data_IF_266989337551
#
_entry.id   IF_266989337551
#
_cell.length_a   1.000
_cell.length_b   1.000
_cell.length_c   1.000
_cell.angle_alpha   90.00
_cell.angle_beta   90.00
_cell.angle_gamma   90.00
#
_symmetry.space_group_name_H-M   'P 1'
#
loop_
_entity.id
_entity.type
_entity.pdbx_description
1 polymer ?
#
# COMPACT_ATOMS: atom_id res chain seq x y z
N UNK A 1 18.23 26.58 -7.09
CA UNK A 1 16.83 27.31 -7.14
C UNK A 1 15.51 26.05 -7.21
N UNK A 2 15.89 24.48 -7.82
CA UNK A 2 14.58 23.89 -7.63
C UNK A 2 14.70 23.68 -5.94
N UNK A 3 15.63 23.34 -5.60
CA UNK A 3 15.17 22.84 -4.02
C UNK A 3 14.48 23.87 -3.06
N UNK A 4 14.44 25.03 -3.20
CA UNK A 4 13.32 26.15 -2.48
C UNK A 4 12.28 26.45 -2.74
N UNK A 5 12.01 25.42 -3.79
CA UNK A 5 10.23 25.48 -4.81
C UNK A 5 9.75 24.47 -4.87
N UNK A 6 10.32 23.31 -4.73
CA UNK A 6 10.21 22.06 -4.63
C UNK A 6 9.40 21.43 -3.43
N UNK A 7 8.51 20.64 -3.41
CA UNK A 7 7.87 19.59 -2.49
C UNK A 7 8.60 17.92 -3.07
N UNK A 8 8.78 16.84 -2.43
CA UNK A 8 9.15 15.76 -3.01
C UNK A 8 8.13 14.80 -2.52
N UNK A 9 7.85 13.86 -3.63
CA UNK A 9 7.26 12.27 -3.27
C UNK A 9 7.69 11.32 -3.56
N UNK A 10 8.48 10.25 -2.54
CA UNK A 10 8.76 9.34 -2.86
C UNK A 10 7.29 8.08 -3.12
N UNK A 11 6.76 8.18 -4.31
CA UNK A 11 5.72 6.82 -4.62
C UNK A 11 6.29 5.76 -4.76
N UNK A 12 7.46 5.34 -4.86
CA UNK A 12 7.71 3.81 -4.57
C UNK A 12 7.74 3.57 -3.15
N UNK A 13 6.75 3.37 -2.93
CA UNK A 13 5.90 2.48 -1.50
C UNK A 13 6.04 1.44 -1.37
N UNK A 14 6.73 0.61 -2.21
CA UNK A 14 7.19 -1.08 -1.86
C UNK A 14 8.32 -1.00 -2.21
N UNK A 15 9.18 -0.47 -2.35
CA UNK A 15 10.69 -0.27 -2.40
C UNK A 15 11.35 1.12 -2.16
N UNK A 16 10.65 2.10 -1.58
CA UNK A 16 11.14 3.01 -0.85
C UNK A 16 12.69 3.43 -0.51
N UNK A 17 13.57 4.04 -2.00
CA UNK A 17 15.02 3.91 -1.67
C UNK A 17 15.46 5.48 -1.71
N UNK A 18 14.59 6.37 -1.94
CA UNK A 18 14.56 7.94 -1.67
C UNK A 18 15.30 8.35 -0.45
N UNK A 19 14.94 7.46 0.40
CA UNK A 19 15.25 7.96 2.02
C UNK A 19 16.68 7.63 2.11
N UNK A 20 17.48 6.50 1.57
CA UNK A 20 18.37 6.39 1.51
C UNK A 20 19.32 7.09 1.25
N UNK A 21 18.92 8.09 -0.02
CA UNK A 21 20.19 9.13 -0.27
C UNK A 21 19.75 10.69 -0.33
N UNK A 22 18.67 11.02 0.38
CA UNK A 22 18.32 12.44 0.75
C UNK A 22 18.29 12.35 2.64
N UNK A 23 18.58 11.34 3.15
CA UNK A 23 18.72 11.17 4.99
C UNK A 23 17.46 11.91 5.15
N UNK A 24 16.15 11.73 5.42
CA UNK A 24 15.10 12.62 5.19
C UNK A 24 15.01 12.86 7.40
N UNK A 25 14.79 13.79 7.73
CA UNK A 25 14.72 13.66 9.08
C UNK A 25 13.07 14.00 9.30
N UNK A 26 12.50 13.05 10.00
CA UNK A 26 10.94 13.02 10.07
C UNK A 26 10.62 14.09 10.83
N UNK A 27 9.32 14.44 10.66
CA UNK A 27 8.40 15.62 11.30
C UNK A 27 7.36 14.53 11.67
N UNK A 28 6.74 14.22 10.79
CA UNK A 28 5.36 13.55 11.04
C UNK A 28 4.94 12.50 10.37
N UNK A 29 4.57 11.04 11.36
CA UNK A 29 4.31 9.85 10.74
C UNK A 29 2.81 9.06 11.49
N UNK A 30 1.91 8.57 10.09
CA UNK A 30 0.98 8.07 10.39
C UNK A 30 0.50 7.24 10.00
N UNK A 31 -0.43 6.28 10.67
CA UNK A 31 -0.36 4.87 9.97
C UNK A 31 -1.29 4.80 8.51
N UNK A 32 -1.24 3.99 7.92
CA UNK A 32 -2.00 3.71 6.70
C UNK A 32 -2.82 2.31 7.13
N UNK A 33 -4.11 2.92 7.16
CA UNK A 33 -5.46 1.21 7.53
C UNK A 33 -5.86 1.36 6.98
N UNK A 34 -5.73 0.49 5.58
CA UNK A 34 -6.38 -0.59 4.93
C UNK A 34 -6.72 -1.65 4.76
N UNK A 35 -8.34 -1.96 4.45
CA UNK A 35 -8.24 -2.89 4.53
C UNK A 35 -9.18 -3.95 6.02
N UNK A 36 -8.87 -5.61 6.35
CA UNK A 36 -9.37 -5.62 7.39
C UNK A 36 -8.53 -7.03 7.63
N UNK A 37 -8.76 -7.66 8.66
CA UNK A 37 -7.98 -8.44 9.01
C UNK A 37 -9.00 -9.75 10.06
N UNK A 38 -9.48 -10.65 9.38
CA UNK A 38 -10.39 -11.33 10.42
C UNK A 38 -9.38 -12.35 11.36
N UNK A 39 -10.33 -12.51 12.46
CA UNK A 39 -9.60 -13.53 13.62
C UNK A 39 -10.88 -14.36 14.17
N UNK A 40 -10.71 -15.36 14.43
CA UNK A 40 -11.51 -16.20 14.62
C UNK A 40 -10.78 -16.50 16.69
N UNK A 41 -12.09 -16.15 17.12
CA UNK A 41 -12.43 -16.50 18.52
C UNK A 41 -12.42 -18.16 18.90
N UNK A 42 -11.09 -18.73 19.36
CA UNK A 42 -10.93 -20.42 19.08
C UNK A 42 -11.55 -20.76 20.23
N UNK A 43 -12.53 -20.12 21.63
CA UNK A 43 -13.43 -20.04 22.64
C UNK A 43 -14.70 -20.20 22.12
N UNK A 44 -15.59 -19.81 21.18
CA UNK A 44 -16.95 -19.45 20.89
C UNK A 44 -16.79 -20.17 19.74
N UNK A 45 -15.60 -20.61 18.97
CA UNK A 45 -15.53 -21.61 17.94
C UNK A 45 -15.69 -23.19 18.46
N UNK A 46 -16.87 -23.56 17.20
CA UNK A 46 -18.05 -24.88 17.35
C UNK A 46 -17.23 -25.73 16.43
N UNK A 47 -16.27 -25.47 15.51
CA UNK A 47 -15.67 -26.57 14.53
C UNK A 47 -16.80 -26.83 13.20
N UNK A 48 -17.82 -25.71 13.18
CA UNK A 48 -18.65 -25.61 11.64
C UNK A 48 -17.97 -26.31 10.21
N UNK A 49 -17.15 -25.52 10.06
CA UNK A 49 -16.44 -25.11 8.90
C UNK A 49 -16.89 -24.74 7.88
N UNK A 50 -17.90 -23.91 8.21
CA UNK A 50 -18.55 -22.74 7.12
C UNK A 50 -17.87 -21.64 7.07
N UNK A 51 -16.78 -21.21 7.82
CA UNK A 51 -16.03 -20.37 7.16
C UNK A 51 -15.15 -20.65 6.39
N UNK A 52 -14.70 -22.01 6.21
CA UNK A 52 -13.16 -22.60 5.77
C UNK A 52 -14.20 -22.81 4.07
N UNK A 53 -15.38 -23.33 4.35
CA UNK A 53 -15.94 -23.38 2.78
C UNK A 53 -16.42 -22.53 1.87
N UNK A 54 -16.37 -21.09 2.68
CA UNK A 54 -16.84 -19.55 1.99
C UNK A 54 -15.30 -18.97 1.73
N UNK A 55 -14.16 -19.62 2.18
CA UNK A 55 -12.75 -18.69 2.13
C UNK A 55 -12.53 -19.20 0.76
N UNK A 56 -12.36 -18.04 -0.40
CA UNK A 56 -12.10 -18.31 -1.94
C UNK A 56 -10.77 -18.04 -1.66
N UNK A 57 -9.62 -17.96 -0.45
CA UNK A 57 -8.48 -17.50 -0.75
C UNK A 57 -7.58 -18.67 0.24
N UNK A 58 -8.49 -19.79 0.56
CA UNK A 58 -7.98 -21.42 1.37
C UNK A 58 -7.12 -20.13 2.94
N UNK A 59 -7.54 -19.64 2.93
CA UNK A 59 -7.01 -18.73 4.40
C UNK A 59 -7.18 -19.49 5.77
N UNK A 60 -8.06 -20.69 5.63
CA UNK A 60 -8.53 -20.58 6.94
C UNK A 60 -8.40 -22.30 7.19
N UNK A 61 -7.62 -22.62 8.31
CA UNK A 61 -7.43 -24.00 8.61
C UNK A 61 -8.02 -24.72 9.64
N UNK A 62 -8.28 -26.38 9.84
CA UNK A 62 -8.58 -26.70 10.70
C UNK A 62 -7.42 -27.46 11.77
N UNK A 63 -7.11 -26.55 12.15
CA UNK A 63 -5.23 -26.78 12.78
C UNK A 63 -5.86 -25.64 14.17
N UNK A 64 -6.80 -25.09 14.49
CA UNK A 64 -6.74 -23.94 15.75
C UNK A 64 -6.88 -25.28 17.44
N UNK A 65 -6.59 -24.72 18.16
CA UNK A 65 -6.70 -24.79 19.54
C UNK A 65 -7.72 -25.31 19.72
N UNK A 66 -8.03 -26.40 20.68
CA UNK A 66 -9.33 -27.33 21.10
C UNK A 66 -9.94 -26.34 22.58
N UNK A 67 -11.03 -26.28 22.27
CA UNK A 67 -12.27 -25.79 23.43
C UNK A 67 -12.49 -26.79 24.34
N UNK A 68 -13.30 -26.46 24.99
CA UNK A 68 -14.77 -26.73 25.90
C UNK A 68 -15.97 -27.33 24.97
N UNK A 69 -16.28 -27.11 23.74
CA UNK A 69 -16.80 -27.69 22.46
C UNK A 69 -16.86 -28.49 21.66
N UNK A 70 -15.77 -28.18 21.21
CA UNK A 70 -14.87 -29.46 20.39
C UNK A 70 -13.35 -29.72 20.44
N UNK A 71 -13.34 -30.58 20.17
CA UNK A 71 -11.29 -31.10 20.31
C UNK A 71 -10.50 -30.56 19.27
N UNK A 72 -11.17 -29.65 18.19
CA UNK A 72 -9.90 -28.47 17.29
C UNK A 72 -11.02 -27.59 16.45
N UNK A 73 -10.38 -26.82 16.41
CA UNK A 73 -11.33 -25.61 16.11
C UNK A 73 -10.46 -25.03 14.73
N UNK A 74 -10.96 -23.76 14.29
CA UNK A 74 -10.37 -23.10 12.91
C UNK A 74 -9.29 -22.02 13.55
N UNK A 75 -8.62 -22.04 11.98
CA UNK A 75 -7.40 -20.56 12.48
C UNK A 75 -7.47 -20.02 11.40
N UNK A 76 -7.17 -18.67 11.13
CA UNK A 76 -6.93 -17.79 9.67
C UNK A 76 -5.80 -17.56 9.76
N UNK A 77 -4.88 -17.90 8.88
CA UNK A 77 -3.58 -17.85 8.47
C UNK A 77 -3.19 -16.25 7.90
N UNK A 78 -2.88 -15.48 8.69
CA UNK A 78 -2.61 -14.10 8.45
C UNK A 78 -2.19 -13.73 7.09
N UNK A 79 -0.96 -14.20 6.67
CA UNK A 79 -0.25 -13.99 5.66
C UNK A 79 -1.47 -14.30 4.33
N UNK A 80 -2.16 -15.16 4.18
CA UNK A 80 -3.35 -15.98 3.36
C UNK A 80 -4.71 -14.99 3.31
N UNK A 81 -5.15 -14.39 4.21
CA UNK A 81 -5.99 -13.47 4.64
C UNK A 81 -6.51 -12.62 4.06
N UNK A 82 -7.20 -12.15 2.74
CA UNK A 82 -7.61 -11.20 1.97
C UNK A 82 -8.82 -10.25 2.67
N UNK A 83 -8.92 -10.42 3.88
CA UNK A 83 -9.58 -9.34 4.47
C UNK A 83 -11.17 -9.17 3.90
N UNK A 84 -11.75 -10.05 3.14
CA UNK A 84 -12.72 -10.03 1.94
C UNK A 84 -13.83 -9.65 3.27
N UNK A 85 -14.30 -10.18 4.87
CA UNK A 85 -14.97 -10.18 4.99
C UNK A 85 -16.39 -11.13 5.17
N UNK A 86 -16.31 -12.01 4.48
CA UNK A 86 -17.46 -13.06 3.59
C UNK A 86 -16.97 -14.16 5.07
N UNK A 87 -15.95 -14.07 6.24
CA UNK A 87 -16.38 -15.54 6.96
C UNK A 87 -17.14 -15.36 8.45
N UNK A 88 -17.24 -13.69 9.14
CA UNK A 88 -17.75 -13.36 9.63
C UNK A 88 -19.08 -13.24 9.71
N UNK A 89 -19.69 -13.07 8.54
CA UNK A 89 -20.70 -13.35 7.74
C UNK A 89 -21.57 -14.83 7.64
N UNK A 90 -21.10 -15.82 7.68
CA UNK A 90 -21.06 -17.43 7.48
C UNK A 90 -21.53 -17.58 9.12
N UNK A 91 -20.63 -17.58 10.04
CA UNK A 91 -20.39 -17.62 11.08
C UNK A 91 -21.76 -17.77 11.88
N UNK A 92 -22.40 -19.33 12.03
CA UNK A 92 -23.69 -18.81 13.07
C UNK A 92 -23.69 -18.46 14.66
N UNK A 93 -22.68 -18.42 15.17
CA UNK A 93 -21.94 -18.31 16.37
C UNK A 93 -21.13 -16.93 16.70
N UNK A 94 -21.16 -15.87 16.03
CA UNK A 94 -20.08 -14.40 15.68
C UNK A 94 -18.83 -15.08 16.52
N UNK A 95 -18.03 -15.99 16.56
CA UNK A 95 -16.73 -16.62 16.83
C UNK A 95 -15.98 -15.88 16.01
N UNK A 96 -16.25 -14.92 14.90
CA UNK A 96 -15.24 -14.41 14.23
C UNK A 96 -15.39 -12.36 13.86
N UNK A 97 -14.44 -12.03 13.99
CA UNK A 97 -13.98 -10.58 14.48
C UNK A 97 -13.40 -10.25 13.30
N UNK A 98 -13.85 -8.80 13.17
CA UNK A 98 -12.91 -7.98 11.61
C UNK A 98 -12.34 -7.24 12.33
N UNK A 99 -11.33 -6.27 12.11
CA UNK A 99 -10.62 -5.72 12.69
C UNK A 99 -9.49 -5.20 11.36
N UNK A 100 -9.66 -3.89 11.92
CA UNK A 100 -8.81 -2.72 10.66
C UNK A 100 -7.09 -3.05 10.40
N UNK A 101 -6.69 -3.63 9.05
CA UNK A 101 -5.50 -4.05 9.02
C UNK A 101 -4.50 -2.49 8.96
N UNK A 102 -3.52 -2.26 9.57
CA UNK A 102 -1.98 -1.73 9.47
C UNK A 102 -1.67 -2.22 8.21
N UNK A 103 -1.56 -1.61 7.35
CA UNK A 103 -0.91 -2.39 5.46
C UNK A 103 0.30 -1.70 5.25
N UNK A 104 0.37 -0.18 5.97
CA UNK A 104 1.51 0.59 5.66
C UNK A 104 1.72 2.38 6.83
N UNK A 105 2.93 3.20 6.26
CA UNK A 105 2.88 4.08 6.93
C UNK A 105 3.66 5.31 6.22
N UNK A 106 2.89 6.32 6.47
CA UNK A 106 3.19 7.07 5.43
C UNK A 106 4.10 8.64 6.27
N UNK A 107 4.67 9.32 5.65
CA UNK A 107 5.83 10.18 6.78
C UNK A 107 5.92 11.65 5.85
N UNK A 108 6.09 12.99 6.90
CA UNK A 108 6.62 14.22 6.50
C UNK A 108 8.00 14.61 7.04
N UNK A 109 8.71 14.52 6.03
CA UNK A 109 9.94 14.33 5.98
C UNK A 109 10.89 15.44 5.98
N UNK A 110 11.84 16.60 6.16
CA UNK A 110 12.12 17.58 5.81
C UNK A 110 13.57 16.87 5.12
N UNK A 111 14.23 17.34 3.96
CA UNK A 111 15.59 17.24 3.58
C UNK A 111 16.38 18.33 3.28
N UNK A 112 17.22 18.29 2.58
CA UNK A 112 18.38 19.55 2.19
C UNK A 112 17.71 20.13 0.63
N UNK A 113 16.60 19.28 0.21
CA UNK A 113 16.19 19.47 -1.17
C UNK A 113 14.68 20.09 -0.81
N UNK A 114 14.15 19.99 0.14
CA UNK A 114 13.09 20.34 0.22
C UNK A 114 12.23 19.31 1.21
N UNK A 115 10.53 19.47 1.83
CA UNK A 115 9.89 18.71 2.32
C UNK A 115 9.56 17.73 1.43
N UNK A 116 9.38 16.06 1.94
CA UNK A 116 9.24 15.37 1.00
C UNK A 116 7.97 14.44 2.14
N UNK A 117 7.20 13.87 1.23
CA UNK A 117 5.99 12.56 1.50
C UNK A 117 6.64 11.82 1.18
N UNK A 118 6.41 10.31 2.03
CA UNK A 118 6.87 9.50 1.46
C UNK A 118 6.04 8.61 2.11
N UNK A 119 6.36 7.43 1.89
CA UNK A 119 5.30 6.25 2.24
C UNK A 119 6.45 4.73 2.85
N UNK A 120 5.67 3.78 3.44
CA UNK A 120 6.43 2.56 3.35
C UNK A 120 5.42 1.41 3.92
N UNK A 121 5.22 0.59 2.26
CA UNK A 121 4.32 -0.64 2.89
C UNK A 121 4.91 -1.82 3.74
N UNK A 122 3.67 -2.27 4.56
CA UNK A 122 4.00 -3.37 5.32
C UNK A 122 4.63 -4.15 4.32
N UNK A 123 5.67 -5.65 5.20
CA UNK A 123 5.53 -6.41 4.71
C UNK A 123 4.28 -7.65 4.23
N UNK A 124 4.58 -7.90 2.49
CA UNK A 124 3.26 -8.84 2.47
C UNK A 124 1.99 -7.78 2.10
N UNK A 125 2.11 -7.06 2.43
CA UNK A 125 1.25 -6.14 2.30
C UNK A 125 0.76 -5.21 0.70
N UNK A 126 -0.76 -5.43 0.71
CA UNK A 126 -0.93 -5.12 -0.94
C UNK A 126 -1.63 -3.42 -0.98
N UNK A 127 -1.91 -3.02 -1.60
CA UNK A 127 -3.33 -1.21 -1.26
C UNK A 127 -1.50 -0.19 -1.86
N UNK A 128 -0.30 -0.95 -2.10
CA UNK A 128 0.48 0.31 -2.87
C UNK A 128 -0.02 1.43 -3.82
N UNK A 129 -0.37 1.19 -5.07
CA UNK A 129 -1.34 2.07 -5.28
C UNK A 129 -2.26 3.47 -4.78
N UNK A 130 -3.02 2.77 -3.84
CA UNK A 130 -3.95 3.38 -2.45
C UNK A 130 -2.92 4.35 -1.81
N UNK A 131 -1.85 3.78 -1.43
CA UNK A 131 -0.71 4.56 -0.63
C UNK A 131 -0.14 5.49 -1.05
N UNK A 132 0.38 5.60 -2.56
CA UNK A 132 0.66 6.31 -3.13
C UNK A 132 -0.03 7.63 -3.59
N UNK A 133 -1.43 7.61 -3.62
CA UNK A 133 -2.23 8.68 -3.59
C UNK A 133 -2.07 9.09 -2.83
N UNK A 134 -2.21 8.74 -1.47
CA UNK A 134 -2.04 9.60 -0.47
C UNK A 134 -0.83 10.32 -0.11
N UNK A 135 0.51 9.56 -0.60
CA UNK A 135 1.70 10.31 -0.99
C UNK A 135 1.92 11.76 -1.59
N UNK A 136 0.83 11.52 -2.47
CA UNK A 136 1.09 12.33 -3.51
C UNK A 136 -0.37 13.51 -3.09
N UNK A 137 -1.21 13.47 -2.72
CA UNK A 137 -1.99 14.10 -1.69
C UNK A 137 -1.56 15.09 -0.91
N UNK A 138 -0.85 14.46 -0.09
CA UNK A 138 -0.04 14.86 0.94
C UNK A 138 0.94 15.94 0.36
N UNK A 139 2.11 15.38 -0.61
CA UNK A 139 2.90 16.44 -1.38
C UNK A 139 1.61 17.83 -2.10
N UNK A 140 0.89 17.62 -2.70
CA UNK A 140 0.12 18.08 -3.08
C UNK A 140 -0.41 19.33 -1.57
N UNK A 141 -0.71 19.13 -0.34
CA UNK A 141 -1.32 19.69 0.54
C UNK A 141 0.14 20.80 1.12
N UNK A 142 1.13 20.07 1.05
CA UNK A 142 2.69 20.83 1.87
C UNK A 142 2.69 22.00 0.53
N UNK A 143 2.34 21.37 -0.85
CA UNK A 143 2.86 22.42 -1.66
C UNK A 143 1.93 23.76 -1.38
N UNK A 144 0.69 23.40 -1.00
CA UNK A 144 -0.19 24.79 -0.60
C UNK A 144 0.05 25.30 0.45
N UNK A 145 0.59 24.41 1.72
CA UNK A 145 0.55 24.81 3.00
C UNK A 145 2.06 25.77 2.42
N UNK A 146 3.44 25.25 2.33
CA UNK A 146 4.70 26.21 2.24
C UNK A 146 4.43 27.01 1.25
N UNK A 147 3.77 27.16 -0.11
CA UNK A 147 3.25 28.09 -1.29
C UNK A 147 4.43 27.78 -2.35
N UNK A 148 4.53 26.30 -2.37
CA UNK A 148 5.38 26.13 -3.50
C UNK A 148 4.93 25.60 -5.10
N UNK A 149 5.60 25.59 -6.01
CA UNK A 149 5.26 25.89 -7.03
C UNK A 149 5.63 24.70 -7.61
N UNK A 150 6.46 23.31 -7.22
CA UNK A 150 6.86 21.78 -8.03
C UNK A 150 6.52 21.13 -7.12
N UNK A 151 5.50 19.85 -7.68
CA UNK A 151 5.98 18.49 -7.11
C UNK A 151 6.87 17.92 -7.54
N UNK A 152 8.17 17.14 -7.49
CA UNK A 152 8.92 16.31 -8.19
C UNK A 152 8.56 14.69 -6.80
N UNK A 153 8.01 14.04 -8.27
CA UNK A 153 7.77 12.53 -7.90
C UNK A 153 8.47 11.99 -8.48
N UNK A 154 9.10 10.86 -7.67
CA UNK A 154 9.82 9.61 -7.70
C UNK A 154 8.74 8.23 -8.00
N UNK A 155 8.89 7.81 -8.87
CA UNK A 155 7.74 7.10 -9.18
C UNK A 155 8.25 5.32 -9.62
N UNK A 156 7.44 5.03 -8.92
CA UNK A 156 8.03 3.38 -9.03
C UNK A 156 8.29 2.67 -10.42
N UNK A 157 9.05 1.75 -10.40
CA UNK A 157 9.27 0.44 -11.86
C UNK A 157 7.91 0.60 -12.46
N UNK A 158 8.12 -0.60 -13.58
CA UNK A 158 6.55 -1.51 -14.10
C UNK A 158 5.44 -0.23 -14.68
N UNK A 159 4.32 -0.84 -14.77
CA UNK A 159 3.38 -0.58 -15.57
C UNK A 159 1.80 -0.26 -14.26
N UNK A 160 2.10 -0.90 -12.69
CA UNK A 160 1.12 -1.83 -12.15
C UNK A 160 0.33 -0.09 -11.16
N UNK A 161 -0.64 -0.75 -10.39
CA UNK A 161 -1.32 0.23 -9.78
C UNK A 161 -0.55 1.69 -9.16
N UNK A 162 0.88 0.88 -8.55
CA UNK A 162 1.08 2.18 -8.27
C UNK A 162 2.07 3.67 -9.09
N UNK A 163 2.40 3.04 -10.16
CA UNK A 163 2.74 3.64 -11.49
C UNK A 163 1.57 4.49 -11.84
N UNK A 164 0.67 3.62 -11.78
CA UNK A 164 -1.23 4.56 -12.51
C UNK A 164 -0.92 5.22 -11.89
N UNK A 165 -0.90 5.33 -10.38
CA UNK A 165 -1.03 6.31 -9.17
C UNK A 165 -0.31 7.51 -9.19
N UNK A 166 0.98 7.09 -9.61
CA UNK A 166 1.84 8.07 -9.70
C UNK A 166 1.72 9.23 -11.36
N UNK A 167 1.49 8.70 -12.27
CA UNK A 167 1.47 9.24 -13.22
C UNK A 167 -0.08 9.95 -13.43
N UNK A 168 -1.01 9.32 -12.80
CA UNK A 168 -2.29 10.27 -13.32
C UNK A 168 -2.34 11.47 -12.65
N UNK A 169 -2.51 12.36 -13.28
CA UNK A 169 -2.79 14.08 -12.83
C UNK A 169 -1.62 14.50 -13.01
N UNK A 170 -0.96 13.99 -13.69
CA UNK A 170 0.75 14.85 -13.70
C UNK A 170 0.68 16.07 -14.81
N UNK A 171 1.75 16.68 -14.45
CA UNK A 171 1.66 17.41 -15.73
C UNK A 171 2.97 17.14 -16.87
N UNK A 172 3.96 16.06 -16.50
CA UNK A 172 5.02 15.80 -17.31
C UNK A 172 5.45 14.66 -16.76
N UNK A 173 6.05 13.80 -18.08
CA UNK A 173 6.25 12.77 -16.67
C UNK A 173 8.05 12.47 -17.55
N UNK A 174 9.16 12.39 -16.98
CA UNK A 174 10.13 11.78 -17.57
C UNK A 174 10.46 10.66 -17.61
N UNK A 175 10.91 9.74 -18.11
CA UNK A 175 11.17 8.17 -18.45
C UNK A 175 12.42 8.41 -18.32
N UNK A 176 13.18 7.58 -16.75
CA UNK A 176 14.67 7.33 -16.92
C UNK A 176 14.78 5.64 -17.03
N UNK A 177 15.38 5.26 -18.08
CA UNK A 177 15.89 3.82 -18.79
C UNK A 177 16.86 3.13 -18.69
N UNK A 178 17.46 2.38 -18.74
CA UNK A 178 18.86 1.73 -19.03
C UNK A 178 18.58 1.22 -20.73
N UNK A 179 20.00 1.32 -21.25
CA UNK A 179 20.39 1.10 -22.54
C UNK A 179 20.09 -0.39 -22.71
N UNK A 180 19.11 -1.29 -22.60
CA UNK A 180 19.08 -2.44 -22.20
C UNK A 180 18.08 -2.78 -23.23
N UNK A 181 17.97 -3.98 -23.90
CA UNK A 181 16.62 -4.07 -24.81
C UNK A 181 15.30 -4.35 -23.64
N UNK A 182 15.80 -4.88 -22.48
CA UNK A 182 14.67 -5.00 -21.47
C UNK A 182 14.06 -3.54 -20.72
N UNK A 183 15.35 -2.87 -20.87
CA UNK A 183 14.94 -1.23 -20.54
C UNK A 183 13.68 -0.37 -21.59
N UNK A 184 14.26 -1.10 -22.91
CA UNK A 184 13.74 -0.11 -23.40
C UNK A 184 12.49 -0.74 -23.77
N UNK A 185 12.06 -1.87 -23.75
CA UNK A 185 10.69 -2.49 -23.83
C UNK A 185 9.64 -2.12 -22.79
N UNK A 186 10.42 -2.05 -21.40
CA UNK A 186 9.69 -1.34 -20.21
C UNK A 186 9.26 0.12 -20.28
N UNK A 187 10.30 1.06 -21.01
CA UNK A 187 10.00 2.70 -21.03
C UNK A 187 9.17 2.59 -22.69
N UNK A 188 8.85 1.90 -23.18
CA UNK A 188 7.69 1.85 -24.69
C UNK A 188 6.16 1.83 -23.65
N UNK A 189 6.28 0.53 -22.60
CA UNK A 189 5.06 0.33 -21.95
C UNK A 189 4.36 1.76 -20.90
N UNK A 190 5.60 2.10 -20.53
CA UNK A 190 5.28 3.55 -19.59
C UNK A 190 4.74 4.55 -20.24
N UNK A 191 5.34 5.00 -21.57
CA UNK A 191 4.97 6.07 -22.54
C UNK A 191 3.68 5.68 -23.39
N UNK A 192 3.19 4.36 -23.81
CA UNK A 192 2.06 3.81 -23.91
C UNK A 192 0.89 4.45 -22.58
N UNK A 193 1.52 3.97 -21.35
CA UNK A 193 0.33 4.21 -19.93
C UNK A 193 0.20 5.94 -19.78
N UNK A 194 1.37 6.49 -20.29
CA UNK A 194 1.48 8.11 -19.65
C UNK A 194 0.82 9.14 -21.14
N UNK A 195 0.71 8.22 -22.24
CA UNK A 195 -0.37 8.72 -23.08
C UNK A 195 -1.86 8.34 -23.21
N UNK A 196 -1.67 6.96 -22.23
CA UNK A 196 -3.24 6.79 -22.16
C UNK A 196 -4.11 7.97 -21.22
N UNK A 197 -3.06 8.41 -20.34
CA UNK A 197 -3.87 9.14 -19.31
C UNK A 197 -3.65 10.72 -20.18
N UNK A 198 -2.63 10.89 -21.34
CA UNK A 198 -2.97 12.45 -21.79
C UNK A 198 -1.73 13.02 -21.14
N UNK A 199 -0.57 12.44 -20.13
CA UNK A 199 0.83 13.06 -20.00
C UNK A 199 1.79 13.40 -20.46
N UNK A 200 2.38 14.11 -21.36
CA UNK A 200 3.42 14.52 -22.09
C UNK A 200 4.70 14.16 -21.36
#
# INVERSE_FOLDING_TARGET
HLATNTVLADNDVDAADLHLLLEPAVREGHDFVRGTKATIDSTGCIGCGKCAEACHFNAIRFDGPPNDIVGQTYRIEPLACEGCGLCPLVCPVDAIQSEDKLTGRWYVSGTDFGPMAHARLGIAEENSGRLVTCVRHRAAELTEELKRELILNDGPPGTGCPVIASVSGTNLVVIVTEPTVSGVHDMERVMQLSAHFGVP
#
